data_IF_374378564218
#
_entry.id   IF_374378564218
#
_cell.length_a   1.000
_cell.length_b   1.000
_cell.length_c   1.000
_cell.angle_alpha   90.00
_cell.angle_beta   90.00
_cell.angle_gamma   90.00
#
_symmetry.space_group_name_H-M   'P 1'
#
loop_
_entity.id
_entity.type
_entity.pdbx_description
1 polymer ?
#
# COMPACT_ATOMS: atom_id res chain seq x y z
N UNK A 1 32.32 5.27 11.11
CA UNK A 1 32.62 6.76 10.90
C UNK A 1 31.08 7.50 10.78
N UNK A 2 31.82 8.64 11.26
CA UNK A 2 30.14 9.80 11.26
C UNK A 2 30.61 10.84 9.74
N UNK A 3 29.52 10.63 8.91
CA UNK A 3 29.57 11.35 8.12
C UNK A 3 28.90 12.89 8.28
N UNK A 4 30.23 13.72 8.51
CA UNK A 4 29.88 15.24 8.54
C UNK A 4 29.10 15.88 8.11
N UNK A 5 28.36 15.50 6.98
CA UNK A 5 27.33 16.30 6.09
C UNK A 5 25.86 15.80 6.03
N UNK A 6 25.91 14.57 7.02
CA UNK A 6 24.79 14.11 6.79
C UNK A 6 23.78 14.34 8.57
N UNK A 7 22.60 14.29 8.40
CA UNK A 7 21.63 14.48 9.54
C UNK A 7 22.28 13.16 10.47
N UNK A 8 21.53 13.27 11.80
CA UNK A 8 21.87 12.45 12.98
C UNK A 8 21.37 10.79 12.39
N UNK A 9 19.90 11.53 12.19
CA UNK A 9 19.29 9.89 11.51
C UNK A 9 19.93 9.36 10.45
N UNK A 10 20.27 9.92 9.20
CA UNK A 10 20.81 9.61 8.32
C UNK A 10 21.91 8.81 8.35
N UNK A 11 23.43 9.19 9.37
CA UNK A 11 24.11 8.22 9.80
C UNK A 11 23.57 7.03 10.41
N UNK A 12 22.82 7.12 11.55
CA UNK A 12 22.34 6.10 12.13
C UNK A 12 21.83 5.02 11.10
N UNK A 13 20.24 5.25 10.35
CA UNK A 13 20.08 4.81 8.90
C UNK A 13 20.74 3.86 8.07
N UNK A 14 22.31 4.49 7.62
CA UNK A 14 23.16 4.16 6.92
C UNK A 14 24.21 2.70 7.86
N UNK A 15 24.47 3.30 8.56
CA UNK A 15 24.90 2.00 9.87
C UNK A 15 23.97 0.90 10.26
N UNK A 16 22.70 1.21 10.12
CA UNK A 16 22.01 0.01 10.09
C UNK A 16 21.55 -1.02 9.16
N UNK A 17 21.70 -0.34 8.00
CA UNK A 17 22.24 -0.73 6.58
C UNK A 17 23.11 -1.56 6.33
N UNK A 18 24.66 -0.94 6.77
CA UNK A 18 25.74 -2.00 6.81
C UNK A 18 25.11 -2.74 7.78
N UNK A 19 25.13 -2.71 8.85
CA UNK A 19 24.60 -3.72 10.06
C UNK A 19 23.86 -5.30 9.27
N UNK A 20 22.78 -4.61 8.31
CA UNK A 20 21.68 -5.55 8.13
C UNK A 20 22.81 -6.40 6.67
N UNK A 21 23.57 -5.91 6.18
CA UNK A 21 24.04 -6.16 4.48
C UNK A 21 25.67 -6.96 5.17
N UNK A 22 26.25 -7.29 6.46
CA UNK A 22 27.00 -7.97 7.01
C UNK A 22 28.33 -7.42 6.29
N UNK A 23 28.38 -5.84 6.05
CA UNK A 23 29.73 -4.79 5.87
C UNK A 23 29.74 -3.77 6.61
N UNK A 24 30.74 -2.86 6.24
CA UNK A 24 31.05 -2.00 6.73
C UNK A 24 30.58 -0.39 6.08
N UNK A 25 30.19 0.53 6.65
CA UNK A 25 29.91 1.95 5.84
C UNK A 25 30.98 2.22 5.26
N UNK A 26 32.19 1.98 4.85
CA UNK A 26 32.94 2.74 4.51
C UNK A 26 33.44 1.58 2.78
N UNK A 27 32.64 0.47 3.06
CA UNK A 27 32.51 -0.41 1.70
C UNK A 27 31.13 0.43 1.32
N UNK A 28 30.53 0.16 2.07
CA UNK A 28 29.57 0.56 1.39
C UNK A 28 29.13 1.88 0.74
N UNK A 29 29.52 2.77 1.53
CA UNK A 29 30.00 4.70 0.48
C UNK A 29 30.92 4.31 -0.50
N UNK A 30 32.35 3.47 -0.48
CA UNK A 30 32.54 3.18 -1.70
C UNK A 30 31.87 2.80 -2.92
N UNK A 31 31.23 1.56 -2.57
CA UNK A 31 30.43 1.04 -3.66
C UNK A 31 29.54 2.01 -4.14
N UNK A 32 28.46 3.18 -3.33
CA UNK A 32 27.96 3.69 -3.94
C UNK A 32 28.56 5.00 -4.72
N UNK A 33 30.03 5.21 -4.47
CA UNK A 33 30.55 6.62 -5.12
C UNK A 33 31.10 6.00 -6.47
N UNK A 34 31.45 4.71 -6.33
CA UNK A 34 32.20 3.64 -7.76
C UNK A 34 30.65 4.06 -8.83
N UNK A 35 29.74 4.00 -8.69
CA UNK A 35 28.70 4.33 -9.81
C UNK A 35 27.94 5.97 -9.54
N UNK A 36 28.75 6.77 -8.98
CA UNK A 36 27.65 8.24 -8.61
C UNK A 36 28.20 8.99 -9.54
N UNK A 37 27.64 9.84 -10.23
CA UNK A 37 28.11 11.41 -10.88
C UNK A 37 27.63 12.39 -10.48
N UNK A 38 28.29 13.35 -10.41
CA UNK A 38 28.66 14.87 -9.52
C UNK A 38 27.18 15.34 -10.43
N UNK A 39 26.75 15.55 -11.20
CA UNK A 39 25.28 15.90 -12.23
C UNK A 39 24.37 16.13 -11.40
N UNK A 40 23.81 14.37 -10.79
CA UNK A 40 22.41 14.18 -10.17
C UNK A 40 22.29 15.06 -9.15
N UNK A 41 22.49 15.84 -8.46
CA UNK A 41 22.21 16.65 -7.39
C UNK A 41 22.11 15.84 -5.52
N UNK A 42 22.19 16.20 -5.04
CA UNK A 42 21.57 15.77 -3.72
C UNK A 42 21.93 14.20 -3.09
N UNK A 43 23.60 14.48 -2.69
CA UNK A 43 24.36 13.22 -2.70
C UNK A 43 23.65 12.87 -0.91
N UNK A 44 23.76 13.37 -0.24
CA UNK A 44 23.37 12.76 1.32
C UNK A 44 22.02 12.21 0.49
N UNK A 45 20.47 12.44 0.30
CA UNK A 45 19.52 11.84 -0.22
C UNK A 45 19.87 10.58 -0.79
N UNK A 46 20.59 10.66 -1.94
CA UNK A 46 20.97 9.29 -2.99
C UNK A 46 21.88 8.10 -2.63
N UNK A 47 22.72 8.97 -1.34
CA UNK A 47 23.57 7.62 -0.62
C UNK A 47 22.30 7.24 0.42
N UNK A 48 21.70 7.61 0.90
CA UNK A 48 20.63 7.29 2.04
C UNK A 48 19.65 6.11 0.83
N UNK A 49 19.08 6.47 -0.15
CA UNK A 49 18.53 5.70 -1.20
C UNK A 49 18.75 4.19 -1.49
N UNK A 50 20.54 4.50 -1.68
CA UNK A 50 21.18 3.65 -1.95
C UNK A 50 21.55 2.34 -0.87
N UNK A 51 21.94 2.77 0.00
CA UNK A 51 21.91 2.54 1.21
C UNK A 51 20.52 1.44 1.67
N UNK A 52 19.42 2.01 1.85
CA UNK A 52 17.70 1.53 1.80
C UNK A 52 17.37 0.87 1.20
N UNK A 53 18.16 0.98 -0.33
CA UNK A 53 17.59 -0.26 -1.08
C UNK A 53 17.91 -1.28 -0.86
N UNK A 54 19.28 -1.46 -0.93
CA UNK A 54 19.91 -2.95 -0.84
C UNK A 54 19.81 -3.49 0.54
N UNK A 55 19.76 -2.70 1.80
CA UNK A 55 18.91 -3.17 2.94
C UNK A 55 18.25 -3.73 2.89
N UNK A 56 17.00 -3.65 2.32
CA UNK A 56 15.59 -4.13 2.11
C UNK A 56 15.68 -5.73 1.25
N UNK A 57 16.65 -5.26 0.40
CA UNK A 57 16.65 -6.35 -0.26
C UNK A 57 17.52 -7.48 0.29
N UNK A 58 17.57 -7.86 1.37
CA UNK A 58 18.06 -8.67 2.45
C UNK A 58 16.75 -8.90 3.13
N UNK A 59 16.21 -8.06 3.89
CA UNK A 59 15.05 -8.13 4.93
C UNK A 59 13.68 -8.37 4.56
N UNK A 60 13.13 -7.91 3.01
CA UNK A 60 11.99 -8.42 2.26
C UNK A 60 11.86 -9.75 2.14
N UNK A 61 12.86 -10.70 1.95
CA UNK A 61 12.46 -11.89 2.17
C UNK A 61 12.11 -12.74 3.63
N UNK A 62 12.28 -12.31 4.62
CA UNK A 62 11.49 -12.40 6.07
C UNK A 62 10.72 -11.43 6.61
N UNK A 63 10.02 -10.93 5.98
CA UNK A 63 9.36 -9.73 6.11
C UNK A 63 8.19 -9.80 7.47
N UNK A 64 7.87 -11.53 7.26
CA UNK A 64 6.22 -11.67 8.24
C UNK A 64 6.92 -11.90 9.08
N UNK A 65 7.89 -12.37 9.64
CA UNK A 65 8.69 -12.21 11.34
C UNK A 65 9.21 -10.77 11.43
N UNK A 66 9.64 -10.26 10.30
CA UNK A 66 10.09 -8.53 11.14
C UNK A 66 8.90 -7.82 11.12
N UNK A 67 7.73 -8.02 10.35
CA UNK A 67 6.30 -7.16 10.92
C UNK A 67 5.74 -7.81 12.34
N UNK A 68 6.09 -8.65 12.76
CA UNK A 68 5.58 -9.55 13.97
C UNK A 68 6.45 -8.87 14.99
N UNK A 69 7.76 -8.69 14.94
CA UNK A 69 8.75 -8.45 15.71
C UNK A 69 8.90 -6.83 15.60
N UNK A 70 8.59 -5.91 15.05
CA UNK A 70 8.27 -4.86 14.42
C UNK A 70 9.22 -4.37 14.60
N UNK A 71 10.54 -5.01 14.23
CA UNK A 71 11.85 -4.20 13.49
C UNK A 71 11.89 -3.84 11.93
N UNK A 72 10.38 -4.40 11.23
CA UNK A 72 10.47 -3.70 9.54
C UNK A 72 9.99 -2.40 9.89
N UNK A 73 8.71 -2.53 10.72
CA UNK A 73 8.15 -0.91 10.98
C UNK A 73 9.12 0.31 11.38
N UNK A 74 10.20 -0.04 12.31
CA UNK A 74 11.13 1.10 12.76
C UNK A 74 11.90 1.03 12.20
N UNK A 75 12.85 0.22 11.07
CA UNK A 75 13.69 0.19 10.25
C UNK A 75 12.99 1.07 8.87
N UNK A 76 11.78 0.84 8.67
CA UNK A 76 11.08 1.70 7.27
C UNK A 76 10.43 3.18 7.79
N UNK A 77 10.43 2.83 9.09
CA UNK A 77 10.20 4.53 9.37
C UNK A 77 11.31 5.62 9.58
N UNK A 78 12.35 5.00 9.98
CA UNK A 78 13.82 5.66 10.12
C UNK A 78 14.20 5.91 8.39
N UNK A 79 14.18 4.81 7.83
CA UNK A 79 14.72 5.07 6.41
C UNK A 79 13.34 6.30 6.06
N UNK A 80 12.59 6.20 6.32
CA UNK A 80 11.40 7.66 5.85
C UNK A 80 12.13 8.99 5.85
N UNK A 81 12.54 9.42 7.75
CA UNK A 81 13.03 10.26 8.50
C UNK A 81 14.31 10.75 7.52
N UNK A 82 15.14 9.56 7.28
CA UNK A 82 16.11 9.86 6.56
C UNK A 82 16.55 10.19 5.26
N UNK A 83 15.46 10.04 4.59
CA UNK A 83 15.23 10.27 3.31
C UNK A 83 14.74 12.44 3.30
N UNK A 84 13.88 12.11 4.23
CA UNK A 84 12.99 13.55 4.74
C UNK A 84 13.79 14.70 5.37
N UNK A 85 14.66 14.20 5.55
CA UNK A 85 15.72 14.75 6.18
C UNK A 85 17.53 14.50 6.08
N UNK A 86 17.78 13.96 4.85
CA UNK A 86 19.48 13.50 4.65
C UNK A 86 20.66 14.42 5.40
N UNK A 87 20.46 15.65 5.29
CA UNK A 87 21.85 16.60 5.91
C UNK A 87 21.44 16.91 7.29
N UNK A 88 22.54 17.48 7.72
CA UNK A 88 22.64 18.24 8.88
C UNK A 88 21.96 19.07 9.03
N UNK A 89 21.65 20.26 7.77
CA UNK A 89 21.37 21.56 7.73
C UNK A 89 19.89 21.65 7.83
N UNK A 90 19.43 20.56 7.12
CA UNK A 90 17.63 19.66 6.91
C UNK A 90 17.11 19.50 8.61
N UNK A 91 18.00 19.05 9.65
CA UNK A 91 18.11 18.49 10.49
C UNK A 91 18.29 19.85 12.03
N UNK A 92 18.97 20.83 11.29
CA UNK A 92 19.00 22.22 12.25
C UNK A 92 17.54 22.99 11.95
N UNK A 93 17.69 23.22 10.41
CA UNK A 93 16.26 23.79 10.29
C UNK A 93 14.82 23.00 10.81
N UNK A 94 14.59 21.67 10.56
CA UNK A 94 13.34 21.18 11.41
C UNK A 94 13.53 21.80 13.10
N UNK A 95 14.80 21.49 14.15
CA UNK A 95 14.59 21.90 15.34
C UNK A 95 14.63 23.17 15.25
N UNK A 96 15.00 24.32 14.57
CA UNK A 96 14.81 25.64 14.70
C UNK A 96 13.01 26.13 14.48
N UNK A 97 12.33 24.76 13.43
CA UNK A 97 10.99 25.33 13.65
C UNK A 97 9.85 24.94 14.84
N UNK A 98 10.27 23.56 15.22
CA UNK A 98 10.37 23.25 16.34
C UNK A 98 10.49 23.89 17.65
N UNK A 99 11.47 24.65 17.73
CA UNK A 99 11.96 25.18 19.14
C UNK A 99 11.06 26.31 18.65
N UNK A 100 10.85 27.25 17.53
CA UNK A 100 9.65 28.28 17.47
C UNK A 100 8.65 28.20 18.01
N UNK A 101 7.92 26.65 17.30
CA UNK A 101 6.63 26.40 17.21
C UNK A 101 6.31 26.71 19.20
N UNK A 102 7.43 26.11 19.96
CA UNK A 102 7.28 25.55 21.21
C UNK A 102 7.01 27.09 22.31
N UNK A 103 8.09 28.26 21.31
CA UNK A 103 7.59 29.48 22.02
C UNK A 103 6.62 30.13 22.36
N UNK A 104 5.68 29.91 20.42
CA UNK A 104 4.58 30.52 20.51
C UNK A 104 3.77 30.11 21.65
N UNK A 105 3.92 29.02 21.39
CA UNK A 105 2.58 28.09 22.52
C UNK A 105 2.63 28.62 23.62
N UNK A 106 3.77 29.23 24.46
CA UNK A 106 3.80 29.66 25.43
C UNK A 106 3.54 31.00 25.68
N UNK A 107 3.02 31.92 25.01
CA UNK A 107 2.27 33.22 24.80
C UNK A 107 0.97 32.89 24.93
N UNK A 108 0.20 33.54 25.80
CA UNK A 108 -1.17 33.33 26.09
C UNK A 108 -2.06 34.24 25.01
N UNK A 109 -2.19 32.99 23.95
CA UNK A 109 -3.50 33.52 23.10
C UNK A 109 -4.56 33.55 23.40
N UNK A 110 -5.34 34.89 23.74
CA UNK A 110 -6.85 34.77 24.06
C UNK A 110 -7.73 34.33 22.50
N UNK A 111 -7.58 33.93 21.85
CA UNK A 111 -8.57 33.18 20.75
C UNK A 111 -9.36 32.65 21.57
N UNK A 112 -10.50 32.45 21.02
CA UNK A 112 -11.77 32.44 21.05
C UNK A 112 -11.93 30.84 20.12
N UNK A 113 -11.76 29.58 20.94
CA UNK A 113 -11.84 28.45 20.14
C UNK A 113 -12.86 28.55 19.36
N UNK A 114 -12.50 28.64 17.72
CA UNK A 114 -13.58 28.47 16.93
C UNK A 114 -13.81 26.74 16.88
N UNK A 115 -14.67 26.03 17.65
CA UNK A 115 -15.12 24.84 17.12
C UNK A 115 -14.90 24.20 15.62
N UNK A 116 -13.54 24.35 15.06
CA UNK A 116 -13.27 23.59 13.53
C UNK A 116 -13.47 22.11 14.11
N UNK A 117 -13.97 21.22 13.28
CA UNK A 117 -14.77 19.85 13.55
C UNK A 117 -13.60 18.84 13.10
N UNK A 118 -12.52 18.59 14.50
CA UNK A 118 -11.88 17.73 14.49
C UNK A 118 -12.24 16.69 15.09
N UNK A 119 -12.16 15.85 14.03
CA UNK A 119 -13.07 14.66 14.18
C UNK A 119 -12.87 13.59 15.31
N UNK A 120 -13.17 13.49 16.14
CA UNK A 120 -12.56 13.43 18.04
C UNK A 120 -12.39 11.39 17.55
N UNK A 121 -12.34 11.16 16.40
CA UNK A 121 -11.75 9.37 16.06
C UNK A 121 -10.62 9.25 16.15
N UNK A 122 -9.45 9.58 16.64
CA UNK A 122 -8.11 9.50 16.99
C UNK A 122 -7.89 9.17 18.98
N UNK A 123 -8.86 9.26 19.03
CA UNK A 123 -9.07 8.51 20.81
C UNK A 123 -7.80 8.07 21.21
N UNK A 124 -7.66 6.92 20.36
CA UNK A 124 -6.47 5.78 21.20
C UNK A 124 -4.76 6.02 20.50
N UNK A 125 -4.97 7.10 19.76
CA UNK A 125 -3.71 7.37 19.17
C UNK A 125 -3.05 8.74 19.43
N UNK A 126 -4.37 9.76 19.99
CA UNK A 126 -4.31 11.18 20.42
C UNK A 126 -3.02 11.19 21.29
N UNK A 127 -3.89 10.16 22.75
CA UNK A 127 -2.20 9.90 23.83
C UNK A 127 -1.04 9.62 23.31
N UNK A 128 -0.83 9.26 21.86
CA UNK A 128 0.24 8.52 21.96
C UNK A 128 1.15 9.71 21.05
N UNK A 129 0.19 10.86 20.44
CA UNK A 129 0.95 12.06 19.98
C UNK A 129 1.25 13.30 20.71
N UNK A 130 1.56 13.00 21.85
CA UNK A 130 1.19 13.99 22.99
C UNK A 130 2.40 14.48 23.00
N UNK A 131 3.33 13.81 22.66
CA UNK A 131 4.64 14.36 22.28
C UNK A 131 5.23 14.58 20.80
N UNK A 132 5.66 15.79 20.59
CA UNK A 132 6.43 16.07 19.86
C UNK A 132 7.44 15.30 18.83
N UNK A 133 7.22 13.63 18.88
CA UNK A 133 7.59 12.58 18.15
C UNK A 133 8.02 13.05 16.63
N UNK A 134 8.81 12.23 16.32
CA UNK A 134 9.38 12.60 14.38
C UNK A 134 8.26 12.46 13.65
N UNK A 135 7.93 12.69 12.83
CA UNK A 135 6.80 12.32 12.00
C UNK A 135 6.94 12.57 10.35
N UNK A 136 6.79 11.74 9.66
CA UNK A 136 6.91 11.87 7.91
C UNK A 136 6.30 12.24 6.67
N UNK A 137 5.72 13.21 6.00
CA UNK A 137 5.54 13.48 5.09
C UNK A 137 4.92 12.99 3.93
N UNK A 138 4.30 12.77 3.07
CA UNK A 138 3.32 12.45 1.90
C UNK A 138 4.88 11.76 0.92
N UNK A 139 5.52 12.67 0.57
CA UNK A 139 6.68 12.38 -0.36
C UNK A 139 7.61 11.35 -0.05
N UNK A 140 8.09 11.24 1.20
CA UNK A 140 8.56 9.72 2.06
C UNK A 140 8.25 8.72 2.46
N UNK A 141 6.40 8.68 2.25
CA UNK A 141 5.48 7.65 2.70
C UNK A 141 5.84 7.52 1.03
N UNK A 142 5.49 8.06 0.14
CA UNK A 142 5.67 7.14 -1.31
C UNK A 142 6.70 6.75 -1.82
N UNK A 143 8.01 7.62 -1.39
CA UNK A 143 9.23 7.27 -1.95
C UNK A 143 9.30 5.39 -0.95
N UNK A 144 9.37 5.30 0.39
CA UNK A 144 8.93 3.81 1.16
C UNK A 144 8.42 2.97 0.04
N UNK A 145 7.53 3.34 -0.76
CA UNK A 145 6.62 2.51 -1.71
C UNK A 145 7.03 2.23 -3.03
N UNK A 146 8.05 3.11 -3.49
CA UNK A 146 8.77 2.88 -4.62
C UNK A 146 9.81 1.85 -4.85
N UNK A 147 10.51 1.84 -3.28
CA UNK A 147 11.20 0.60 -2.66
C UNK A 147 10.36 -0.72 -2.32
N UNK A 148 9.22 -0.67 -1.78
CA UNK A 148 8.49 -1.89 -0.87
C UNK A 148 7.30 -1.64 -1.26
N UNK A 149 6.31 -2.72 -1.63
CA UNK A 149 4.84 -2.03 -2.16
C UNK A 149 4.75 -2.64 -1.23
N UNK A 150 4.69 -2.97 0.29
CA UNK A 150 4.38 -3.38 1.30
C UNK A 150 2.92 -2.37 1.95
N UNK A 151 3.67 -1.23 2.75
CA UNK A 151 2.51 -0.50 3.42
C UNK A 151 1.74 0.66 2.27
N UNK A 152 2.42 0.82 0.96
CA UNK A 152 1.76 1.51 0.38
C UNK A 152 2.52 1.47 -1.28
N UNK A 153 1.54 1.74 -2.10
CA UNK A 153 1.94 1.09 -3.15
C UNK A 153 2.12 3.10 -4.11
N UNK A 154 3.21 2.67 -4.84
CA UNK A 154 3.71 4.31 -5.72
C UNK A 154 2.38 5.25 -6.21
N UNK A 155 1.54 4.15 -7.12
CA UNK A 155 0.63 4.50 -8.12
C UNK A 155 -0.76 5.41 -7.14
N UNK A 156 -1.15 4.65 -5.64
CA UNK A 156 -2.14 5.47 -5.28
C UNK A 156 -1.70 5.72 -3.86
N UNK A 157 -0.45 6.06 -3.54
CA UNK A 157 0.21 5.94 -2.30
C UNK A 157 -0.16 6.87 -1.91
N UNK A 158 0.11 8.58 -2.74
CA UNK A 158 -0.73 9.91 -2.00
C UNK A 158 -2.15 9.84 -1.60
N UNK A 159 -3.11 8.91 -2.30
CA UNK A 159 -3.93 9.02 -1.59
C UNK A 159 -4.36 8.11 -0.52
N UNK A 160 -3.59 7.08 -0.30
CA UNK A 160 -3.18 6.13 0.82
C UNK A 160 -3.17 7.03 2.04
N UNK A 161 -2.14 8.25 1.55
CA UNK A 161 -1.34 8.43 2.60
C UNK A 161 -2.38 9.75 3.49
N UNK A 162 -2.99 10.35 2.71
CA UNK A 162 -4.11 11.33 3.17
C UNK A 162 -5.04 11.10 3.57
N UNK A 163 -5.82 9.73 3.21
CA UNK A 163 -6.29 8.99 4.39
C UNK A 163 -6.35 8.62 5.39
N UNK A 164 -4.89 8.11 5.85
CA UNK A 164 -4.27 7.63 6.91
C UNK A 164 -3.96 8.30 7.77
N UNK A 165 -3.66 9.86 7.10
CA UNK A 165 -3.04 10.84 8.14
C UNK A 165 -3.69 12.78 8.31
N UNK A 166 -5.20 12.08 7.44
CA UNK A 166 -6.33 13.26 7.95
C UNK A 166 -6.60 13.39 9.00
N UNK A 167 -6.58 12.65 10.32
CA UNK A 167 -7.13 13.25 11.32
C UNK A 167 -5.57 13.77 12.30
N UNK A 168 -4.07 13.53 11.33
CA UNK A 168 -2.94 14.44 12.16
C UNK A 168 -2.68 15.19 11.45
N UNK A 169 -3.22 15.99 10.52
CA UNK A 169 -2.33 17.05 9.69
C UNK A 169 -1.84 16.60 9.05
N UNK A 170 -2.00 15.39 7.99
CA UNK A 170 -1.00 15.36 6.97
C UNK A 170 0.09 14.48 7.21
N UNK A 171 0.42 14.40 8.31
CA UNK A 171 1.65 13.51 9.47
C UNK A 171 1.22 12.45 9.82
N UNK A 172 2.31 11.51 9.28
CA UNK A 172 2.68 10.14 9.78
C UNK A 172 3.29 9.92 10.66
N UNK A 173 2.99 9.23 12.10
CA UNK A 173 3.45 8.97 12.83
C UNK A 173 4.58 8.12 13.82
N UNK A 174 5.05 7.40 14.01
CA UNK A 174 5.64 6.25 13.91
C UNK A 174 4.55 5.54 14.81
N UNK A 175 4.06 5.21 15.66
CA UNK A 175 2.91 4.84 16.68
C UNK A 175 1.58 4.42 15.37
N UNK A 176 1.30 5.46 14.51
CA UNK A 176 0.23 5.06 13.27
C UNK A 176 0.99 4.16 12.35
N UNK A 177 2.09 4.69 11.93
CA UNK A 177 2.67 3.54 10.63
C UNK A 177 2.99 2.03 11.44
N UNK A 178 3.14 2.07 12.51
CA UNK A 178 3.54 0.52 13.21
C UNK A 178 2.25 0.24 13.12
N UNK A 179 1.00 0.62 14.16
CA UNK A 179 0.08 -0.02 13.99
C UNK A 179 -0.56 -0.26 12.62
N UNK A 180 -0.33 0.51 11.72
CA UNK A 180 -0.97 -0.36 10.37
C UNK A 180 -0.80 -1.27 9.94
N UNK A 181 0.91 -1.53 9.86
CA UNK A 181 1.43 -2.55 9.88
C UNK A 181 0.99 -4.07 9.77
N UNK A 182 1.12 -3.75 11.38
CA UNK A 182 0.26 -4.74 12.14
C UNK A 182 -1.04 -5.09 11.88
N UNK A 183 -1.94 -4.40 11.24
CA UNK A 183 -3.08 -4.68 11.00
C UNK A 183 -3.07 -5.31 9.45
N UNK A 184 -1.98 -5.13 8.81
CA UNK A 184 -2.03 -5.72 7.57
C UNK A 184 -1.71 -7.15 7.66
N UNK A 185 -0.84 -7.19 8.76
CA UNK A 185 -0.15 -8.54 8.67
C UNK A 185 -1.35 -9.65 9.90
N UNK A 186 -2.25 -8.74 10.59
CA UNK A 186 -3.63 -9.33 11.27
C UNK A 186 -4.26 -9.59 10.03
N UNK A 187 -4.55 -8.81 9.13
CA UNK A 187 -5.43 -8.88 8.09
C UNK A 187 -5.21 -10.17 7.15
N UNK A 188 -3.85 -10.17 6.94
CA UNK A 188 -3.21 -11.33 6.09
C UNK A 188 -3.07 -12.97 6.51
N UNK A 189 -3.14 -12.85 7.97
CA UNK A 189 -3.48 -13.67 8.40
C UNK A 189 -4.74 -14.52 9.00
N UNK A 190 -5.54 -13.57 8.95
CA UNK A 190 -7.21 -13.44 9.60
C UNK A 190 -7.59 -14.43 7.11
N UNK A 191 -7.37 -13.91 6.41
CA UNK A 191 -7.84 -14.29 5.14
C UNK A 191 -7.09 -15.47 5.21
N UNK A 192 -6.16 -16.06 5.08
CA UNK A 192 -5.09 -17.73 5.41
C UNK A 192 -6.27 -17.84 6.17
N UNK A 193 -6.82 -17.84 6.90
CA UNK A 193 -7.76 -19.09 8.26
C UNK A 193 -9.30 -19.28 7.67
N UNK A 194 -9.45 -18.45 6.60
CA UNK A 194 -11.00 -18.62 5.72
C UNK A 194 -10.71 -20.42 4.76
N UNK A 195 -11.91 -20.97 5.10
CA UNK A 195 -11.86 -22.62 4.28
C UNK A 195 -12.48 -21.90 2.87
N UNK A 196 -11.70 -22.73 1.88
CA UNK A 196 -12.28 -22.88 0.29
C UNK A 196 -13.34 -22.83 0.71
N UNK A 197 -13.96 -22.85 -0.56
CA UNK A 197 -15.79 -22.64 -1.07
C UNK A 197 -16.04 -24.11 -0.79
N UNK A 198 -16.83 -24.62 -0.53
CA UNK A 198 -17.20 -26.03 -0.22
C UNK A 198 -17.34 -26.41 -2.27
N UNK A 199 -16.40 -27.52 -2.06
CA UNK A 199 -16.27 -28.69 -3.61
C UNK A 199 -15.92 -27.50 -4.55
N UNK A 200 -14.95 -26.67 -4.10
CA UNK A 200 -13.87 -25.90 -5.25
C UNK A 200 -12.37 -26.45 -4.27
N UNK A 201 -11.21 -25.98 -5.30
CA UNK A 201 -10.07 -26.43 -5.13
C UNK A 201 -9.42 -25.12 -5.87
N UNK A 202 -9.34 -24.47 -5.22
CA UNK A 202 -8.84 -23.73 -5.65
C UNK A 202 -7.44 -23.32 -6.60
N UNK A 203 -6.83 -22.69 -7.33
CA UNK A 203 -5.75 -22.66 -7.98
C UNK A 203 -4.24 -22.39 -6.85
N UNK A 204 -3.10 -22.36 -7.65
CA UNK A 204 -1.68 -22.04 -6.84
C UNK A 204 -1.92 -21.06 -5.87
N UNK A 205 -1.96 -20.07 -7.03
CA UNK A 205 -2.20 -18.39 -7.31
C UNK A 205 -3.56 -18.13 -7.15
N UNK A 206 -4.43 -18.66 -6.20
CA UNK A 206 -5.71 -18.01 -6.05
C UNK A 206 -6.22 -17.77 -4.35
N UNK A 207 -6.12 -16.76 -4.31
CA UNK A 207 -6.20 -16.17 -2.84
C UNK A 207 -7.61 -15.51 -2.56
N UNK A 208 -8.08 -16.17 -0.80
CA UNK A 208 -9.20 -15.37 -0.37
C UNK A 208 -8.71 -13.88 0.06
N UNK A 209 -9.74 -13.06 -0.88
CA UNK A 209 -9.48 -11.51 -0.52
C UNK A 209 -10.95 -11.03 0.51
N UNK A 210 -11.78 -11.60 0.68
CA UNK A 210 -12.69 -10.72 1.31
C UNK A 210 -14.23 -11.60 1.65
N UNK A 211 -14.71 -12.12 2.73
CA UNK A 211 -15.54 -12.63 2.99
C UNK A 211 -16.37 -12.47 4.20
N UNK A 212 -18.06 -12.65 3.50
CA UNK A 212 -18.71 -12.23 4.61
C UNK A 212 -20.05 -13.67 4.64
N UNK A 213 -20.67 -13.51 5.09
CA UNK A 213 -22.11 -14.34 5.60
C UNK A 213 -22.04 -15.79 5.98
N UNK A 214 -20.91 -15.73 6.61
CA UNK A 214 -20.41 -16.47 8.00
C UNK A 214 -20.78 -16.48 9.24
N UNK A 215 -20.56 -17.43 10.00
CA UNK A 215 -21.37 -17.55 11.61
C UNK A 215 -20.94 -16.19 12.56
N UNK A 216 -19.93 -15.51 11.86
CA UNK A 216 -19.01 -14.84 12.80
C UNK A 216 -18.99 -13.21 12.21
N UNK A 217 -19.97 -12.89 11.27
CA UNK A 217 -20.00 -11.95 9.87
C UNK A 217 -21.89 -11.80 9.86
N UNK A 218 -21.73 -10.59 9.04
CA UNK A 218 -23.20 -9.94 8.98
C UNK A 218 -23.92 -11.01 7.66
N UNK A 219 -24.79 -10.83 8.17
CA UNK A 219 -25.79 -11.94 6.30
C UNK A 219 -25.44 -11.08 4.82
N UNK A 220 -25.35 -12.34 4.56
CA UNK A 220 -25.26 -11.58 2.99
C UNK A 220 -26.22 -12.53 2.42
N UNK A 221 -27.67 -12.01 1.48
CA UNK A 221 -28.45 -12.71 0.90
C UNK A 221 -28.57 -12.54 -0.76
N UNK A 222 -28.16 -13.68 -1.65
CA UNK A 222 -28.51 -13.47 -3.13
C UNK A 222 -30.01 -13.49 -3.25
N UNK A 223 -30.16 -13.09 -4.70
CA UNK A 223 -31.97 -13.09 -5.13
C UNK A 223 -31.59 -13.94 -6.00
N UNK A 224 -32.47 -14.77 -6.62
CA UNK A 224 -32.79 -15.20 -7.99
C UNK A 224 -34.36 -15.16 -8.06
N UNK A 225 -34.20 -15.03 -8.97
CA UNK A 225 -36.47 -14.68 -9.82
C UNK A 225 -36.45 -13.92 -8.25
N UNK A 226 -38.30 -14.82 -8.05
CA UNK A 226 -38.54 -14.66 -6.57
C UNK A 226 -38.50 -15.46 -5.00
N UNK A 227 -36.80 -15.90 -5.27
CA UNK A 227 -36.63 -16.60 -4.21
C UNK A 227 -35.08 -15.81 -4.09
N UNK A 228 -35.00 -16.28 -2.33
CA UNK A 228 -33.96 -15.33 -1.27
C UNK A 228 -33.33 -16.52 -0.81
N UNK A 229 -31.87 -16.67 -0.91
CA UNK A 229 -31.20 -17.21 -0.76
C UNK A 229 -29.72 -16.42 0.63
N UNK A 230 -29.77 -17.15 1.79
CA UNK A 230 -28.67 -16.65 2.93
C UNK A 230 -27.53 -17.82 2.75
N UNK A 231 -26.27 -16.91 2.56
CA UNK A 231 -25.15 -17.42 2.22
C UNK A 231 -23.87 -16.83 2.70
N UNK A 232 -22.66 -17.67 2.74
CA UNK A 232 -21.37 -17.15 2.78
C UNK A 232 -20.83 -16.69 1.45
N UNK A 233 -20.69 -15.36 1.29
CA UNK A 233 -19.99 -14.92 -0.25
C UNK A 233 -18.71 -14.58 0.22
N UNK A 234 -17.79 -15.21 -1.26
CA UNK A 234 -16.49 -15.09 -0.70
C UNK A 234 -15.65 -14.72 -2.26
N UNK A 235 -14.46 -13.53 -2.13
CA UNK A 235 -14.23 -12.75 -2.70
C UNK A 235 -12.60 -13.33 -3.32
N UNK A 236 -12.61 -14.25 -4.18
CA UNK A 236 -11.04 -14.29 -4.63
C UNK A 236 -10.05 -13.68 -5.93
N UNK A 237 -9.22 -13.00 -5.73
CA UNK A 237 -8.54 -12.71 -6.73
C UNK A 237 -8.84 -13.20 -8.47
N UNK A 238 -9.74 -13.91 -8.80
CA UNK A 238 -10.20 -14.72 -9.72
C UNK A 238 -11.70 -14.67 -9.77
N UNK A 239 -12.30 -14.97 -9.08
CA UNK A 239 -13.94 -15.20 -9.00
C UNK A 239 -14.40 -14.58 -7.37
N UNK A 240 -16.20 -15.05 -7.52
CA UNK A 240 -16.54 -14.50 -6.81
C UNK A 240 -17.76 -15.70 -6.76
N UNK A 241 -17.36 -16.12 -5.42
CA UNK A 241 -18.28 -17.99 -4.92
C UNK A 241 -19.29 -17.07 -3.78
N UNK A 242 -20.54 -18.21 -4.40
CA UNK A 242 -21.50 -17.86 -3.02
C UNK A 242 -21.72 -19.49 -2.54
N UNK A 243 -22.19 -19.67 -1.73
CA UNK A 243 -22.35 -20.74 -0.75
C UNK A 243 -23.82 -20.48 0.13
N UNK A 244 -25.07 -20.90 -1.01
CA UNK A 244 -26.06 -21.14 -0.01
C UNK A 244 -26.03 -21.56 1.40
N UNK A 245 -26.59 -21.20 2.46
CA UNK A 245 -26.52 -22.21 3.77
C UNK A 245 -28.17 -22.65 3.80
N UNK A 246 -27.98 -23.77 3.40
CA UNK A 246 -29.14 -24.55 3.85
C UNK A 246 -28.74 -26.08 2.81
N UNK A 247 -29.21 -27.16 3.20
CA UNK A 247 -28.90 -28.59 2.54
C UNK A 247 -29.62 -28.75 1.22
N UNK A 248 -29.72 -27.99 0.48
CA UNK A 248 -31.05 -27.99 -1.07
C UNK A 248 -29.25 -27.26 -1.99
N UNK A 249 -28.91 -28.48 -2.79
CA UNK A 249 -27.83 -28.29 -3.94
C UNK A 249 -28.48 -27.43 -5.31
N UNK A 250 -28.20 -26.50 -5.07
CA UNK A 250 -28.65 -25.42 -6.44
C UNK A 250 -28.07 -25.60 -7.64
N UNK A 251 -28.68 -25.80 -8.39
CA UNK A 251 -27.48 -25.65 -9.82
C UNK A 251 -28.15 -24.41 -10.30
N UNK A 252 -27.42 -23.58 -10.26
CA UNK A 252 -27.21 -22.50 -11.43
C UNK A 252 -27.56 -22.16 -12.43
N UNK A 253 -28.38 -21.93 -13.10
CA UNK A 253 -28.87 -22.40 -14.50
C UNK A 253 -27.92 -21.22 -15.38
N UNK A 254 -27.72 -21.74 -16.93
CA UNK A 254 -26.79 -20.48 -17.06
C UNK A 254 -26.55 -19.15 -17.40
N UNK A 255 -25.88 -18.31 -16.64
CA UNK A 255 -26.39 -16.45 -16.75
C UNK A 255 -26.91 -16.09 -17.62
N UNK A 256 -28.17 -16.15 -18.00
CA UNK A 256 -28.77 -15.05 -18.75
C UNK A 256 -29.31 -14.01 -18.66
N UNK A 257 -28.93 -13.99 -16.64
CA UNK A 257 -29.43 -12.75 -15.70
C UNK A 257 -28.30 -11.93 -14.71
N UNK A 258 -28.20 -10.90 -14.16
CA UNK A 258 -27.21 -10.39 -13.46
C UNK A 258 -27.50 -11.19 -12.50
N UNK A 259 -26.50 -11.12 -11.46
CA UNK A 259 -26.36 -11.45 -10.20
C UNK A 259 -26.75 -10.11 -9.27
N UNK A 260 -28.28 -11.05 -8.46
CA UNK A 260 -28.61 -9.57 -7.23
C UNK A 260 -28.22 -9.99 -6.24
N UNK A 261 -27.09 -9.24 -5.00
CA UNK A 261 -26.68 -9.45 -3.61
C UNK A 261 -27.21 -8.26 -3.07
N UNK A 262 -27.93 -8.97 -1.72
CA UNK A 262 -28.52 -7.88 -0.70
C UNK A 262 -27.60 -8.05 0.25
N UNK A 263 -27.61 -6.60 0.88
CA UNK A 263 -26.36 -6.39 2.16
C UNK A 263 -27.17 -6.40 3.08
N UNK A 264 -27.96 -6.84 4.29
CA UNK A 264 -29.11 -6.14 5.06
C UNK A 264 -28.40 -5.16 6.02
N UNK A 265 -28.36 -3.90 5.88
CA UNK A 265 -28.04 -2.80 6.54
C UNK A 265 -29.16 -1.87 7.76
N UNK A 266 -29.30 -1.75 8.35
CA UNK A 266 -30.12 -0.33 8.99
C UNK A 266 -30.31 0.87 8.47
N UNK A 267 -28.66 1.13 8.01
CA UNK A 267 -28.78 2.84 8.65
C UNK A 267 -27.82 3.03 7.29
N UNK A 268 -27.20 2.39 6.68
CA UNK A 268 -25.82 3.00 6.13
C UNK A 268 -25.49 1.74 4.66
N UNK A 269 -24.88 2.24 3.64
CA UNK A 269 -24.72 1.58 2.30
C UNK A 269 -23.38 1.44 2.32
N UNK A 270 -22.60 1.26 3.75
CA UNK A 270 -21.23 1.24 3.33
C UNK A 270 -20.86 -0.19 3.42
N UNK A 271 -21.08 -1.31 3.53
CA UNK A 271 -20.61 -2.58 3.34
C UNK A 271 -20.86 -3.05 1.71
N UNK A 272 -22.43 -2.58 1.44
CA UNK A 272 -22.66 -2.71 0.11
C UNK A 272 -21.61 -1.86 -0.73
N UNK A 273 -21.07 -0.69 -0.74
CA UNK A 273 -20.12 0.02 -1.31
C UNK A 273 -18.70 -0.33 -1.36
N UNK A 274 -18.33 -0.89 -0.10
CA UNK A 274 -17.17 -2.22 0.02
C UNK A 274 -17.08 -3.27 -0.59
N UNK A 275 -17.85 -4.05 -0.81
CA UNK A 275 -18.34 -5.22 -1.40
C UNK A 275 -17.98 -4.55 -2.91
N UNK A 276 -19.07 -3.47 -3.75
CA UNK A 276 -18.63 -3.40 -4.64
C UNK A 276 -17.27 -2.88 -5.35
N UNK A 277 -16.95 -2.10 -4.20
CA UNK A 277 -15.67 -1.65 -5.10
C UNK A 277 -14.41 -2.51 -4.58
N UNK A 278 -14.55 -3.82 -4.25
CA UNK A 278 -13.59 -4.48 -4.46
C UNK A 278 -13.84 -5.65 -5.54
N UNK A 279 -15.18 -6.01 -5.79
CA UNK A 279 -15.18 -6.27 -7.12
C UNK A 279 -14.77 -5.82 -8.17
N UNK A 280 -15.16 -4.59 -8.02
CA UNK A 280 -14.99 -3.78 -9.21
C UNK A 280 -13.36 -4.02 -9.67
N UNK A 281 -12.66 -3.55 -7.97
CA UNK A 281 -11.44 -3.78 -8.43
C UNK A 281 -10.44 -4.77 -8.77
N UNK A 282 -11.32 -5.65 -8.83
CA UNK A 282 -10.99 -7.37 -9.19
C UNK A 282 -10.95 -7.54 -10.67
N UNK A 283 -11.92 -6.77 -11.33
CA UNK A 283 -12.67 -6.73 -12.56
C UNK A 283 -11.87 -6.12 -13.42
N UNK A 284 -11.27 -4.77 -13.08
CA UNK A 284 -11.01 -3.89 -13.65
C UNK A 284 -9.51 -4.19 -13.85
N UNK A 285 -8.89 -5.19 -12.88
CA UNK A 285 -7.28 -5.19 -12.76
C UNK A 285 -7.28 -6.57 -14.15
N UNK A 286 -8.39 -7.46 -13.99
CA UNK A 286 -7.99 -8.05 -15.09
C UNK A 286 -8.60 -7.47 -16.83
N UNK A 287 -9.40 -6.74 -16.45
CA UNK A 287 -9.51 -5.93 -17.77
C UNK A 287 -8.34 -5.26 -18.36
N UNK A 288 -7.77 -4.72 -17.40
CA UNK A 288 -6.47 -4.30 -17.23
C UNK A 288 -4.87 -4.73 -18.39
N UNK A 289 -5.72 -5.87 -17.32
CA UNK A 289 -4.25 -7.22 -17.98
C UNK A 289 -4.62 -7.41 -19.46
N UNK A 290 -5.93 -7.53 -19.98
CA UNK A 290 -6.41 -7.58 -21.36
C UNK A 290 -6.02 -6.34 -22.05
N UNK A 291 -6.43 -5.46 -21.63
CA UNK A 291 -6.30 -4.05 -22.74
C UNK A 291 -4.89 -3.49 -22.83
N UNK A 292 -3.95 -4.01 -21.66
CA UNK A 292 -2.95 -3.79 -22.44
C UNK A 292 -1.90 -5.10 -22.87
N UNK A 293 -2.50 -6.31 -23.08
CA UNK A 293 -1.78 -7.39 -23.34
C UNK A 293 -0.53 -7.96 -22.51
N UNK A 294 -0.74 -7.85 -21.40
CA UNK A 294 0.39 -8.38 -20.80
C UNK A 294 0.26 -9.68 -20.78
N UNK A 295 0.90 -10.48 -21.46
CA UNK A 295 1.66 -11.57 -21.69
C UNK A 295 1.97 -12.39 -20.21
N UNK A 296 3.62 -11.72 -20.35
CA UNK A 296 4.11 -12.52 -19.47
C UNK A 296 3.72 -12.70 -17.81
N UNK A 297 3.71 -14.02 -17.60
CA UNK A 297 3.11 -14.55 -16.04
C UNK A 297 3.25 -13.76 -15.13
N UNK A 298 5.03 -13.54 -15.10
CA UNK A 298 5.38 -12.37 -13.79
C UNK A 298 4.80 -11.04 -14.17
N UNK A 299 4.69 -10.00 -14.94
CA UNK A 299 4.40 -8.97 -14.59
C UNK A 299 3.00 -9.25 -14.63
N UNK A 300 2.26 -9.97 -15.24
CA UNK A 300 0.15 -10.05 -15.13
C UNK A 300 0.46 -10.72 -13.07
N UNK A 301 1.49 -11.38 -12.71
CA UNK A 301 1.10 -11.77 -11.01
C UNK A 301 1.40 -10.64 -10.38
N UNK A 302 2.76 -9.60 -10.60
CA UNK A 302 2.95 -8.44 -9.85
C UNK A 302 1.75 -7.66 -9.78
N UNK A 303 1.07 -7.51 -10.64
CA UNK A 303 -0.45 -6.64 -10.51
C UNK A 303 -1.36 -7.43 -9.97
N UNK A 304 -1.78 -8.42 -9.84
CA UNK A 304 -2.30 -9.43 -8.92
C UNK A 304 -1.93 -9.69 -7.67
N UNK A 305 -0.37 -9.04 -7.54
CA UNK A 305 0.45 -9.02 -6.20
C UNK A 305 0.09 -7.56 -5.49
N UNK A 306 -0.15 -6.72 -6.47
CA UNK A 306 -0.28 -5.03 -5.68
C UNK A 306 -1.89 -4.62 -5.77
N UNK A 307 -2.70 -5.85 -6.44
CA UNK A 307 -4.10 -5.63 -6.46
C UNK A 307 -4.64 -6.40 -4.86
N UNK A 308 -3.80 -7.19 -4.73
CA UNK A 308 -3.99 -8.37 -3.01
C UNK A 308 -3.68 -7.54 -1.47
N UNK A 309 -2.19 -6.47 -1.92
CA UNK A 309 -2.22 -6.14 -0.92
C UNK A 309 -2.87 -4.35 -0.81
N UNK A 310 -3.45 -4.19 -2.19
CA UNK A 310 -3.96 -2.97 -2.04
C UNK A 310 -6.04 -3.35 -1.17
N UNK A 311 -6.46 -4.60 -1.62
CA UNK A 311 -7.35 -4.87 -0.45
C UNK A 311 -7.33 -5.57 0.71
N UNK A 312 -5.89 -5.58 1.00
CA UNK A 312 -5.38 -5.70 2.24
C UNK A 312 -4.98 -4.53 3.00
N UNK A 313 -4.30 -3.55 2.45
CA UNK A 313 -3.86 -2.23 2.95
C UNK A 313 -5.71 -1.36 3.48
N UNK A 314 -6.77 -1.95 2.13
CA UNK A 314 -7.97 -1.25 3.02
C UNK A 314 -8.34 -2.41 4.52
N UNK A 315 -8.40 -3.12 3.98
CA UNK A 315 -8.67 -3.76 5.27
C UNK A 315 -8.16 -3.54 6.53
N UNK A 316 -6.91 -3.32 6.61
CA UNK A 316 -6.09 -2.58 7.83
C UNK A 316 -6.30 -1.02 7.69
N UNK A 317 -6.71 -0.16 6.97
CA UNK A 317 -7.20 0.79 7.22
C UNK A 317 -8.07 0.98 8.07
N UNK A 318 -9.18 0.23 7.22
CA UNK A 318 -10.88 0.08 8.39
C UNK A 318 -10.42 -0.34 9.62
N UNK A 319 -9.76 -1.29 9.55
CA UNK A 319 -9.57 -1.73 10.99
C UNK A 319 -8.39 -0.47 12.20
N UNK A 320 -7.61 -0.19 11.21
CA UNK A 320 -7.53 1.02 12.27
C UNK A 320 -8.30 2.69 12.38
N UNK A 321 -9.22 2.87 11.28
CA UNK A 321 -10.03 4.04 11.19
C UNK A 321 -11.53 3.28 11.67
N UNK A 322 -11.40 2.63 12.36
CA UNK A 322 -12.96 2.03 12.58
C UNK A 322 -14.64 2.34 12.85
N UNK A 323 -13.82 3.92 13.36
CA UNK A 323 -15.09 4.78 13.89
C UNK A 323 -15.82 5.67 12.63
N UNK A 324 -14.61 5.88 11.65
CA UNK A 324 -14.62 6.48 10.82
C UNK A 324 -14.12 5.68 9.50
N UNK A 325 -14.48 4.41 8.84
CA UNK A 325 -13.72 3.68 8.13
C UNK A 325 -13.57 4.52 6.61
N UNK A 326 -12.46 4.44 5.80
CA UNK A 326 -12.13 4.94 4.55
C UNK A 326 -13.13 4.67 3.70
N UNK A 327 -13.32 5.73 2.56
CA UNK A 327 -13.98 5.06 1.01
C UNK A 327 -12.75 4.22 0.47
N UNK A 328 -13.73 3.38 -0.02
CA UNK A 328 -12.87 1.59 -0.35
C UNK A 328 -12.15 2.52 -1.41
N UNK A 329 -12.50 3.06 -2.40
CA UNK A 329 -11.76 3.44 -3.67
C UNK A 329 -10.18 4.14 -3.20
N UNK A 330 -9.77 4.81 -2.77
CA UNK A 330 -8.79 5.40 -2.23
C UNK A 330 -7.92 4.47 -1.61
N UNK A 331 -7.47 3.13 -1.31
CA UNK A 331 -6.45 1.63 -1.47
C UNK A 331 -6.79 1.23 -2.54
N UNK A 332 -7.36 1.02 -3.76
CA UNK A 332 -7.79 0.27 -4.81
C UNK A 332 -7.63 0.68 -5.89
N UNK A 333 -6.43 0.58 -6.74
CA UNK A 333 -5.58 1.21 -7.79
C UNK A 333 -6.69 1.22 -8.90
N UNK A 334 -7.35 0.09 -9.58
CA UNK A 334 -8.19 0.10 -10.28
C UNK A 334 -8.80 0.94 -10.16
N UNK A 335 -9.81 0.81 -9.53
CA UNK A 335 -10.84 1.03 -8.95
C UNK A 335 -10.85 2.90 -8.65
N UNK A 336 -9.83 3.14 -7.94
CA UNK A 336 -9.65 5.10 -8.14
C UNK A 336 -9.85 5.68 -9.26
N UNK A 337 -9.10 4.66 -10.06
CA UNK A 337 -8.70 5.53 -11.45
C UNK A 337 -9.37 5.56 -12.28
N UNK A 338 -10.45 4.45 -12.28
CA UNK A 338 -11.72 4.52 -12.79
C UNK A 338 -12.46 5.50 -12.77
N UNK A 339 -12.66 6.11 -11.70
CA UNK A 339 -13.85 6.87 -10.75
C UNK A 339 -12.57 8.53 -11.35
N UNK A 340 -11.45 8.32 -11.38
CA UNK A 340 -10.90 9.98 -11.14
C UNK A 340 -10.56 10.39 -12.97
N UNK A 341 -10.52 11.71 -12.70
CA UNK A 341 -10.28 12.65 -14.69
C UNK A 341 -8.88 11.73 -14.86
N UNK A 342 -8.70 11.85 -16.46
CA UNK A 342 -7.65 11.10 -16.53
C UNK A 342 -6.85 10.00 -16.23
N UNK A 343 -7.76 9.35 -14.76
CA UNK A 343 -6.71 8.19 -14.40
C UNK A 343 -6.70 7.43 -15.69
N UNK A 344 -7.16 6.71 -17.17
CA UNK A 344 -6.63 6.50 -17.80
C UNK A 344 -5.61 6.34 -18.42
N UNK A 345 -4.71 7.83 -18.37
CA UNK A 345 -3.68 7.75 -18.47
C UNK A 345 -2.70 7.38 -17.31
N UNK A 346 -2.80 7.34 -16.09
CA UNK A 346 -2.10 6.95 -15.50
C UNK A 346 -2.12 5.24 -15.48
N UNK A 347 -2.93 4.84 -15.98
CA UNK A 347 -3.36 3.11 -16.12
C UNK A 347 -2.12 3.24 -16.90
N UNK A 348 -2.43 3.56 -18.39
CA UNK A 348 -1.43 3.41 -19.63
C UNK A 348 0.33 4.06 -18.74
N UNK A 349 0.47 4.78 -18.46
CA UNK A 349 1.98 5.09 -17.67
C UNK A 349 2.22 3.39 -16.76
N UNK A 350 1.48 3.17 -15.98
CA UNK A 350 1.56 1.82 -15.12
C UNK A 350 1.73 0.85 -16.10
N UNK A 351 1.21 0.66 -16.85
CA UNK A 351 1.21 -0.57 -18.32
C UNK A 351 2.77 -0.63 -18.76
N UNK A 352 3.09 0.98 -19.06
CA UNK A 352 4.20 0.97 -19.38
C UNK A 352 5.42 0.32 -18.90
N UNK A 353 5.28 0.94 -17.02
CA UNK A 353 5.99 1.19 -16.18
C UNK A 353 6.24 -0.61 -16.22
N UNK A 354 5.40 -1.34 -16.08
CA UNK A 354 5.43 -2.79 -15.67
C UNK A 354 6.50 -3.62 -16.97
N UNK A 355 6.31 -3.11 -17.82
CA UNK A 355 6.96 -3.84 -19.24
C UNK A 355 9.01 -3.70 -18.45
N UNK A 356 8.99 -2.44 -17.55
CA UNK A 356 10.38 -2.73 -17.11
C UNK A 356 10.30 -2.74 -15.69
N UNK A 357 9.36 -3.37 -14.80
CA UNK A 357 10.15 -3.67 -13.63
C UNK A 357 10.52 -5.65 -13.56
N UNK A 358 11.58 -5.48 -12.51
CA UNK A 358 12.44 -6.78 -12.23
C UNK A 358 11.71 -7.18 -11.49
N UNK A 359 10.22 -8.28 -11.92
CA UNK A 359 9.25 -9.25 -11.30
C UNK A 359 10.09 -9.82 -9.97
N UNK A 360 11.09 -10.18 -10.79
CA UNK A 360 11.94 -10.90 -9.82
C UNK A 360 12.91 -10.49 -8.48
N UNK A 361 12.80 -9.44 -8.27
CA UNK A 361 13.42 -8.34 -7.10
C UNK A 361 13.03 -9.15 -5.92
N UNK A 362 13.80 -8.90 -4.79
CA UNK A 362 13.45 -9.71 -3.71
C UNK A 362 12.22 -8.44 -3.07
N UNK A 363 12.18 -7.10 -3.24
CA UNK A 363 11.17 -6.33 -3.26
C UNK A 363 10.42 -5.97 -3.93
N UNK A 364 9.67 -6.47 -4.78
CA UNK A 364 8.93 -6.75 -5.88
C UNK A 364 7.31 -7.19 -5.37
N UNK A 365 5.88 -7.00 -5.07
CA UNK A 365 4.65 -7.17 -4.78
C UNK A 365 4.70 -8.57 -4.67
N UNK A 366 5.26 -9.45 -6.00
CA UNK A 366 5.28 -10.74 -5.92
C UNK A 366 6.30 -12.05 -4.78
N UNK A 367 6.96 -10.91 -4.63
CA UNK A 367 7.93 -11.54 -3.83
C UNK A 367 7.53 -11.38 -2.42
N UNK A 368 7.25 -9.98 -2.20
CA UNK A 368 6.78 -9.84 -0.84
C UNK A 368 5.33 -11.08 -0.50
N UNK A 369 4.38 -10.56 -1.25
CA UNK A 369 3.51 -11.44 -1.04
C UNK A 369 3.61 -12.84 -1.00
N UNK A 370 4.78 -13.54 -1.60
CA UNK A 370 5.36 -15.14 -1.24
C UNK A 370 6.00 -15.13 0.14
N UNK A 371 6.81 -14.23 0.88
CA UNK A 371 7.14 -13.91 2.02
C UNK A 371 6.52 -13.83 3.21
N UNK A 372 4.95 -13.27 2.69
CA UNK A 372 4.06 -13.04 4.19
C UNK A 372 3.17 -14.79 4.27
N UNK A 373 4.21 -15.70 3.54
CA UNK A 373 3.36 -16.86 3.39
C UNK A 373 1.87 -17.08 2.73
N UNK A 374 1.59 -15.88 2.20
CA UNK A 374 0.31 -16.03 1.37
C UNK A 374 0.32 -17.94 0.69
N UNK A 375 1.30 -17.40 -0.51
CA UNK A 375 1.82 -18.14 -1.26
C UNK A 375 2.59 -19.28 -0.96
N UNK A 376 2.46 -20.86 -0.43
CA UNK A 376 3.11 -21.98 -0.04
C UNK A 376 3.69 -22.81 -1.47
N UNK A 377 3.47 -22.08 -2.34
CA UNK A 377 3.88 -23.29 -3.52
C UNK A 377 4.16 -22.60 -4.95
N UNK A 378 4.88 -21.62 -4.81
CA UNK A 378 6.09 -20.92 -5.48
C UNK A 378 7.68 -21.26 -5.50
N UNK A 379 8.16 -22.74 -5.25
CA UNK A 379 9.24 -22.93 -5.84
C UNK A 379 9.63 -22.33 -7.04
N UNK A 380 10.79 -22.28 -7.10
CA UNK A 380 11.29 -22.04 -8.85
C UNK A 380 11.51 -23.24 -9.01
N UNK A 381 11.05 -23.63 -10.36
CA UNK A 381 10.39 -24.73 -10.87
C UNK A 381 12.43 -24.74 -11.54
N UNK A 382 12.86 -25.60 -12.43
CA UNK A 382 14.34 -25.63 -12.92
C UNK A 382 14.10 -24.99 -13.61
N UNK A 383 12.69 -24.83 -14.28
CA UNK A 383 12.12 -23.84 -16.06
C UNK A 383 12.69 -22.91 -15.39
N UNK A 384 12.45 -22.01 -14.67
CA UNK A 384 12.80 -21.02 -13.69
C UNK A 384 13.69 -20.23 -14.16
N UNK A 385 14.60 -21.04 -13.96
CA UNK A 385 16.36 -20.95 -13.85
C UNK A 385 16.83 -20.70 -15.45
N UNK A 386 15.96 -21.28 -16.19
CA UNK A 386 16.78 -21.78 -17.32
C UNK A 386 15.64 -20.25 -18.49
N UNK A 387 15.07 -19.49 -18.72
CA UNK A 387 14.52 -18.67 -18.60
C UNK A 387 14.79 -17.24 -17.69
N UNK A 388 16.06 -17.38 -17.25
CA UNK A 388 16.75 -15.81 -17.21
C UNK A 388 17.61 -15.94 -18.91
N UNK A 389 17.05 -15.98 -19.60
CA UNK A 389 16.85 -15.30 -20.87
C UNK A 389 16.78 -13.77 -20.25
N UNK A 390 17.69 -13.31 -20.13
CA UNK A 390 17.27 -11.68 -19.89
C UNK A 390 16.61 -10.85 -20.42
N UNK A 391 14.98 -10.37 -19.81
CA UNK A 391 14.83 -9.27 -20.03
C UNK A 391 15.75 -7.86 -19.78
N UNK A 392 17.04 -7.65 -21.19
CA UNK A 392 17.95 -7.21 -20.77
C UNK A 392 17.42 -5.60 -20.09
N UNK A 393 17.63 -5.40 -19.22
CA UNK A 393 17.81 -3.98 -18.54
C UNK A 393 18.83 -3.40 -19.16
N UNK A 394 18.84 -2.51 -20.62
CA UNK A 394 19.56 -1.71 -20.35
C UNK A 394 19.77 -1.20 -19.40
N UNK A 395 21.49 -0.88 -19.01
CA UNK A 395 21.46 0.36 -18.20
C UNK A 395 21.59 1.47 -18.82
N UNK A 396 20.57 2.24 -18.22
CA UNK A 396 20.07 3.25 -18.98
C UNK A 396 18.91 3.91 -17.96
N UNK A 397 19.55 5.43 -17.87
CA UNK A 397 18.87 6.21 -16.64
C UNK A 397 17.32 6.94 -17.98
N UNK A 398 15.92 5.99 -17.27
CA UNK A 398 14.79 5.76 -18.14
C UNK A 398 13.75 6.36 -17.00
N UNK A 399 13.46 7.75 -17.36
CA UNK A 399 12.12 8.28 -16.56
C UNK A 399 11.08 8.22 -16.88
N UNK A 400 10.88 6.57 -16.27
CA UNK A 400 9.53 6.26 -15.93
C UNK A 400 9.16 6.71 -14.74
N UNK A 401 9.33 6.56 -13.24
CA UNK A 401 9.18 6.91 -12.43
C UNK A 401 8.74 8.63 -12.39
N UNK A 402 9.69 9.21 -13.63
CA UNK A 402 8.57 10.51 -13.24
C UNK A 402 7.88 11.03 -14.00
N UNK A 403 7.40 10.15 -15.43
CA UNK A 403 6.16 10.17 -16.13
C UNK A 403 4.96 9.78 -15.57
N UNK A 404 5.11 9.16 -14.69
CA UNK A 404 3.94 8.08 -14.30
C UNK A 404 3.71 9.12 -13.03
N UNK A 405 4.70 9.30 -12.32
CA UNK A 405 4.41 10.29 -10.56
C UNK A 405 4.07 11.88 -11.54
N UNK A 406 4.16 12.47 -12.48
CA UNK A 406 3.71 13.50 -13.39
C UNK A 406 2.30 13.31 -13.44
N UNK A 407 1.62 12.24 -13.93
CA UNK A 407 0.85 11.84 -14.64
C UNK A 407 -0.56 11.86 -13.38
N UNK A 408 0.12 11.20 -12.33
CA UNK A 408 -0.65 10.91 -11.03
C UNK A 408 -0.95 12.52 -10.15
N UNK A 409 -0.04 13.15 -10.38
CA UNK A 409 0.12 14.65 -10.37
C UNK A 409 -0.93 15.47 -10.68
N UNK A 410 -1.12 15.10 -11.86
CA UNK A 410 -1.96 15.75 -12.62
C UNK A 410 -3.34 15.24 -12.49
N UNK A 411 -3.76 14.08 -12.31
CA UNK A 411 -5.25 13.60 -12.03
C UNK A 411 -5.25 14.40 -10.77
N UNK A 412 -4.57 14.31 -9.60
CA UNK A 412 -4.53 15.17 -8.21
C UNK A 412 -5.00 16.16 -8.52
N UNK A 413 -4.75 17.39 -9.19
CA UNK A 413 -5.18 18.90 -9.13
C UNK A 413 -6.31 19.06 -9.74
N UNK A 414 -6.37 17.90 -10.78
CA UNK A 414 -7.59 17.88 -11.45
C UNK A 414 -8.96 17.13 -11.11
N UNK A 415 -8.82 16.39 -9.92
CA UNK A 415 -9.93 15.87 -8.92
C UNK A 415 -10.33 16.84 -7.60
N UNK A 416 -9.18 17.83 -7.86
CA UNK A 416 -9.26 18.30 -6.45
C UNK A 416 -10.06 20.03 -7.29
N UNK A 417 -9.76 20.21 -8.34
CA UNK A 417 -10.71 20.95 -9.36
C UNK A 417 -12.36 20.98 -9.64
N UNK A 418 -12.44 19.54 -9.56
CA UNK A 418 -13.97 18.57 -10.11
C UNK A 418 -14.51 18.99 -8.75
N UNK A 419 -13.91 18.16 -7.36
CA UNK A 419 -14.36 18.58 -5.98
C UNK A 419 -14.84 19.53 -5.60
N UNK A 420 -13.87 20.80 -6.38
CA UNK A 420 -14.37 22.00 -5.59
C UNK A 420 -15.68 22.84 -6.51
N UNK A 421 -15.45 22.54 -7.50
CA UNK A 421 -16.71 22.53 -8.72
C UNK A 421 -18.10 21.61 -8.37
N UNK A 422 -18.47 20.56 -7.63
CA UNK A 422 -19.05 19.81 -7.23
C UNK A 422 -19.97 20.65 -5.85
N UNK A 423 -18.76 21.42 -4.96
CA UNK A 423 -19.21 22.46 -4.12
C UNK A 423 -20.47 23.18 -4.11
N UNK A 424 -20.13 24.04 -5.00
CA UNK A 424 -20.50 25.22 -6.07
C UNK A 424 -22.20 24.97 -6.00
N UNK A 425 -22.58 23.14 -6.28
CA UNK A 425 -24.17 23.08 -6.96
C UNK A 425 -24.32 21.98 -5.69
#
# INVERSE_FOLDING_TARGET
MKMKHQSSIANDVIHSCAQKLDTSVEKLVEEFEAGWKQETGDYSRKLVEFCCSKALTVECPYIQEKISDGSFSRLTFDMMLAWEMPTSQDEESHMEQVGKGREDRKLPANVPEEEDDTPLFYTDLMPLLVNEEPSIGEDSFVWLGSLVPLAVDIVNGRFTFETLTAPTGHRLFFPGFKKFLQEIDQCTKHLQKHATPKGVELADDEFILHVEGTASSQRVVRHVGGTSWPGRLTLTNYALYFEATGAIIYESPELSEGIVLEFPEMTSSTRRDHWLALVKEIMLMHQFLSKYNVECPLQAWEMHARTIFGVIRLHAARELLRISPPSPTKFLIFALFDELPKGDYVLEQLAEGLKKVNSGHPCSACSILRAMNMSQSMLPSPEFEAVGKECTSASGEDNIPSSLESAINQVREEAKEVEIAKSYY
#
